data_IF_228613898817
#
_entry.id   IF_228613898817
#
_cell.length_a   1.000
_cell.length_b   1.000
_cell.length_c   1.000
_cell.angle_alpha   90.00
_cell.angle_beta   90.00
_cell.angle_gamma   90.00
#
_symmetry.space_group_name_H-M   'P 1'
#
loop_
_entity.id
_entity.type
_entity.pdbx_description
1 polymer ?
#
# COMPACT_ATOMS: atom_id res chain seq x y z
N UNK A 1 19.50 27.15 -33.94
CA UNK A 1 18.66 25.85 -34.77
C UNK A 1 18.44 24.85 -33.55
N UNK A 2 16.90 23.85 -33.20
CA UNK A 2 16.69 23.35 -32.45
C UNK A 2 16.97 21.85 -32.60
N UNK A 3 17.84 21.32 -31.81
CA UNK A 3 17.87 19.98 -32.38
C UNK A 3 16.55 18.97 -31.83
N UNK A 4 16.25 18.16 -32.53
CA UNK A 4 15.10 17.46 -32.13
C UNK A 4 15.15 15.68 -31.37
N UNK A 5 14.30 15.39 -30.62
CA UNK A 5 14.86 14.01 -29.72
C UNK A 5 14.80 12.89 -30.83
N UNK A 6 15.04 12.84 -32.04
CA UNK A 6 15.34 11.63 -33.50
C UNK A 6 17.15 12.06 -32.96
N UNK A 7 17.41 12.98 -33.09
CA UNK A 7 19.28 13.22 -33.33
C UNK A 7 19.43 13.12 -31.98
N UNK A 8 18.95 13.20 -31.02
CA UNK A 8 19.77 12.91 -29.13
C UNK A 8 19.58 11.42 -29.26
N UNK A 9 18.55 10.32 -29.67
CA UNK A 9 18.40 9.04 -29.92
C UNK A 9 19.74 8.50 -30.72
N UNK A 10 19.88 9.32 -32.00
CA UNK A 10 21.18 8.66 -32.64
C UNK A 10 22.06 8.92 -32.30
N UNK A 11 22.70 10.04 -31.60
CA UNK A 11 24.04 10.32 -30.99
C UNK A 11 24.21 9.35 -29.85
N UNK A 12 23.36 8.79 -29.23
CA UNK A 12 23.55 8.26 -27.86
C UNK A 12 23.90 6.99 -28.41
N UNK A 13 23.79 6.00 -29.77
CA UNK A 13 24.45 4.76 -29.43
C UNK A 13 25.19 4.91 -29.72
N UNK A 14 26.36 5.52 -30.56
CA UNK A 14 27.63 5.78 -31.21
C UNK A 14 28.63 5.96 -29.77
N UNK A 15 27.64 6.32 -28.31
CA UNK A 15 28.82 6.28 -27.34
C UNK A 15 28.69 4.90 -26.32
N UNK A 16 28.19 4.22 -26.41
CA UNK A 16 27.70 2.72 -25.98
C UNK A 16 28.62 1.92 -25.75
N UNK A 17 29.16 1.94 -27.74
CA UNK A 17 29.93 0.81 -27.87
C UNK A 17 31.45 1.13 -27.36
N UNK A 18 31.83 2.12 -27.06
CA UNK A 18 33.09 1.89 -25.94
C UNK A 18 33.43 2.25 -24.59
N UNK A 19 32.14 1.92 -24.25
CA UNK A 19 32.38 1.71 -22.75
C UNK A 19 32.25 0.22 -22.09
N UNK A 20 32.00 -0.97 -22.84
CA UNK A 20 31.87 -2.28 -22.97
C UNK A 20 33.05 -3.25 -22.70
N UNK A 21 33.83 -2.53 -21.53
CA UNK A 21 35.50 -2.98 -21.63
C UNK A 21 35.80 -2.65 -19.89
N UNK A 22 34.63 -2.16 -19.01
CA UNK A 22 35.39 -1.96 -17.98
C UNK A 22 34.36 -2.91 -16.87
N UNK A 23 34.59 -3.99 -16.47
CA UNK A 23 33.43 -4.76 -15.87
C UNK A 23 33.41 -4.84 -14.41
N UNK A 24 32.45 -3.45 -14.37
CA UNK A 24 31.58 -2.88 -13.19
C UNK A 24 30.49 -2.86 -12.78
N UNK A 25 29.68 -3.44 -13.87
CA UNK A 25 27.87 -3.54 -13.75
C UNK A 25 27.03 -4.66 -12.78
N UNK A 26 27.88 -5.19 -12.48
CA UNK A 26 26.68 -6.34 -11.53
C UNK A 26 26.84 -6.01 -10.08
N UNK A 27 27.47 -5.29 -9.45
CA UNK A 27 27.49 -4.54 -7.87
C UNK A 27 27.00 -3.21 -7.82
N UNK A 28 26.41 -2.35 -8.42
CA UNK A 28 25.71 -1.37 -8.62
C UNK A 28 24.18 -1.61 -7.80
N UNK A 29 23.60 -2.85 -7.90
CA UNK A 29 22.18 -3.24 -7.52
C UNK A 29 22.22 -4.76 -6.81
N UNK A 30 23.50 -4.57 -5.70
CA UNK A 30 23.41 -5.40 -4.60
C UNK A 30 22.55 -4.41 -4.00
N UNK A 31 21.70 -4.56 -4.06
CA UNK A 31 20.35 -3.85 -3.33
C UNK A 31 20.62 -3.98 -1.88
N UNK A 32 21.14 -2.55 -1.02
CA UNK A 32 21.43 -2.86 0.34
C UNK A 32 20.51 -2.93 1.52
N UNK A 33 20.92 -4.50 1.88
CA UNK A 33 20.23 -5.49 2.46
C UNK A 33 19.51 -4.28 4.11
N UNK A 34 18.52 -3.65 3.67
CA UNK A 34 17.62 -3.17 4.49
C UNK A 34 17.28 -4.27 6.32
N UNK A 35 17.77 -3.28 7.27
CA UNK A 35 17.56 -3.98 8.98
C UNK A 35 15.80 -4.84 8.45
N UNK A 36 16.43 -6.43 8.86
CA UNK A 36 14.49 -7.02 8.98
C UNK A 36 13.82 -6.26 9.35
N UNK A 37 12.71 -6.37 9.51
CA UNK A 37 11.28 -5.80 9.66
C UNK A 37 9.99 -6.77 10.14
N UNK A 38 9.25 -6.59 11.00
CA UNK A 38 8.40 -7.60 11.49
C UNK A 38 7.35 -6.09 10.68
N UNK A 39 6.06 -6.73 9.20
CA UNK A 39 5.44 -5.83 8.81
C UNK A 39 4.26 -6.87 8.74
N UNK A 40 3.43 -5.92 9.27
CA UNK A 40 1.65 -6.34 9.23
C UNK A 40 1.02 -5.97 7.92
N UNK A 41 0.53 -6.50 7.43
CA UNK A 41 -0.51 -5.95 5.94
C UNK A 41 -1.84 -6.43 6.43
N UNK A 42 -2.74 -5.61 6.31
CA UNK A 42 -4.28 -5.28 6.77
C UNK A 42 -4.41 -5.70 5.31
N UNK A 43 -5.28 -6.34 5.15
CA UNK A 43 -5.54 -6.84 3.34
C UNK A 43 -4.81 -7.62 2.62
N UNK A 44 -3.48 -8.19 3.23
CA UNK A 44 -2.58 -8.55 2.41
C UNK A 44 -2.77 -9.95 1.09
N UNK A 45 -4.49 -10.39 0.99
CA UNK A 45 -4.64 -11.22 -0.07
C UNK A 45 -5.76 -10.55 -0.83
N UNK A 46 -5.58 -9.51 -0.81
CA UNK A 46 -6.48 -7.96 -1.72
C UNK A 46 -5.55 -7.81 -3.10
N UNK A 47 -6.32 -7.04 -3.60
CA UNK A 47 -5.23 -6.75 -5.13
C UNK A 47 -3.75 -6.26 -4.91
N UNK A 48 -3.31 -5.08 -4.10
CA UNK A 48 -2.27 -5.07 -3.69
C UNK A 48 -1.45 -5.80 -2.93
N UNK A 49 -1.96 -6.21 -2.05
CA UNK A 49 -1.65 -7.67 -1.25
C UNK A 49 -0.37 -8.31 -1.19
N UNK A 50 -0.88 -9.22 -2.21
CA UNK A 50 0.08 -10.15 -3.03
C UNK A 50 1.73 -9.50 -3.57
N UNK A 51 1.61 -8.39 -4.10
CA UNK A 51 2.63 -8.18 -4.17
C UNK A 51 3.43 -7.36 -3.05
N UNK A 52 3.14 -6.72 -2.42
CA UNK A 52 3.78 -6.08 -0.99
C UNK A 52 4.56 -7.49 -0.31
N UNK A 53 3.63 -8.18 -0.34
CA UNK A 53 4.58 -9.31 0.67
C UNK A 53 5.12 -10.32 -0.49
N UNK A 54 5.44 -10.63 -1.52
CA UNK A 54 6.61 -11.00 -2.27
C UNK A 54 7.52 -9.96 -1.74
N UNK A 55 7.27 -8.78 -2.32
CA UNK A 55 8.66 -7.88 -2.68
C UNK A 55 9.15 -7.90 -0.85
N UNK A 56 8.27 -7.76 0.16
CA UNK A 56 8.88 -7.24 1.85
C UNK A 56 9.59 -8.77 1.78
N UNK A 57 8.70 -9.98 1.48
CA UNK A 57 9.72 -11.52 1.85
C UNK A 57 11.14 -10.85 0.95
N UNK A 58 11.04 -11.15 -0.27
CA UNK A 58 12.39 -10.89 -1.02
C UNK A 58 13.87 -10.03 -0.02
N UNK A 59 13.27 -9.05 0.34
CA UNK A 59 13.59 -7.92 0.98
C UNK A 59 14.14 -8.24 2.62
N UNK A 60 13.98 -9.80 2.72
CA UNK A 60 14.25 -10.47 4.10
C UNK A 60 13.64 -9.58 5.48
N UNK A 61 12.33 -8.83 5.27
CA UNK A 61 11.28 -8.76 6.17
C UNK A 61 10.73 -10.36 6.53
N UNK A 62 9.90 -10.20 8.00
CA UNK A 62 9.38 -10.84 8.09
C UNK A 62 7.74 -10.39 8.42
N UNK A 63 6.89 -10.95 7.50
CA UNK A 63 5.69 -10.69 7.05
C UNK A 63 4.01 -11.39 7.48
N UNK A 64 3.62 -10.47 8.20
CA UNK A 64 2.06 -10.81 8.90
C UNK A 64 1.22 -10.60 8.10
N UNK A 65 -0.04 -11.12 7.69
CA UNK A 65 -1.21 -10.87 7.01
C UNK A 65 -2.71 -10.99 8.20
N UNK A 66 -3.20 -9.48 7.97
CA UNK A 66 -4.44 -9.62 8.80
C UNK A 66 -5.55 -9.51 7.43
N UNK A 67 -6.58 -10.92 6.96
CA UNK A 67 -7.66 -10.95 6.31
C UNK A 67 -8.83 -11.91 7.46
N UNK A 68 -10.04 -11.61 6.24
CA UNK A 68 -11.26 -12.81 6.37
C UNK A 68 -11.22 -13.92 6.14
N UNK A 69 -10.12 -14.18 5.44
CA UNK A 69 -9.23 -16.00 4.93
C UNK A 69 -10.48 -16.28 3.94
N UNK A 70 -11.51 -15.30 3.21
CA UNK A 70 -12.06 -15.44 1.95
C UNK A 70 -11.93 -15.01 0.26
N UNK A 71 -10.41 -14.41 0.32
CA UNK A 71 -9.80 -13.85 -1.11
C UNK A 71 -9.31 -14.73 -0.92
N UNK A 72 -8.46 -15.37 -2.10
CA UNK A 72 -7.36 -16.01 -2.30
C UNK A 72 -6.65 -16.56 -1.46
N UNK A 73 -7.87 -17.75 -0.65
CA UNK A 73 -7.23 -18.87 0.61
C UNK A 73 -5.87 -19.40 0.17
N UNK A 74 -4.99 -19.62 0.79
CA UNK A 74 -3.58 -20.66 0.89
C UNK A 74 -2.80 -19.81 -0.88
N UNK A 75 -2.85 -18.59 -1.35
CA UNK A 75 -2.09 -18.56 -2.66
C UNK A 75 -0.91 -17.80 -1.93
N UNK A 76 -0.73 -16.88 -0.70
CA UNK A 76 0.23 -16.66 0.16
C UNK A 76 1.38 -17.68 -0.01
N UNK A 77 3.14 -16.85 -0.20
CA UNK A 77 4.06 -18.23 0.57
C UNK A 77 3.72 -19.17 2.12
N UNK A 78 4.12 -20.32 1.97
CA UNK A 78 3.73 -20.64 3.46
C UNK A 78 4.74 -19.78 4.53
N UNK A 79 5.55 -18.90 4.53
CA UNK A 79 6.39 -18.16 5.17
C UNK A 79 5.63 -17.18 6.21
N UNK A 80 4.63 -16.53 5.22
CA UNK A 80 3.64 -15.62 5.99
C UNK A 80 2.57 -16.12 6.97
N UNK A 81 2.83 -15.48 7.99
CA UNK A 81 1.78 -16.01 9.11
C UNK A 81 0.27 -14.94 8.53
N UNK A 82 -0.87 -15.42 8.77
CA UNK A 82 -1.85 -15.28 8.23
C UNK A 82 -2.80 -15.29 9.59
N UNK A 83 -2.84 -14.09 9.86
CA UNK A 83 -4.03 -13.54 11.32
C UNK A 83 -5.75 -13.82 10.41
N UNK A 84 -6.38 -14.72 10.87
CA UNK A 84 -7.97 -14.30 10.37
C UNK A 84 -8.55 -13.82 11.03
N UNK A 85 -9.58 -12.87 11.04
CA UNK A 85 -10.32 -11.65 11.30
C UNK A 85 -11.36 -11.14 10.59
N UNK A 86 -11.91 -9.89 10.89
CA UNK A 86 -12.47 -8.90 10.19
C UNK A 86 -12.54 -7.67 10.84
N UNK A 87 -12.42 -6.71 9.84
CA UNK A 87 -12.37 -5.43 10.69
C UNK A 87 -13.76 -4.44 11.02
N UNK A 88 -14.47 -5.42 10.80
CA UNK A 88 -15.68 -5.07 11.16
C UNK A 88 -16.38 -5.86 12.51
N UNK A 89 -15.20 -5.45 13.37
CA UNK A 89 -15.54 -6.18 14.83
C UNK A 89 -14.69 -6.98 14.78
N UNK A 90 -14.26 -7.71 14.40
CA UNK A 90 -13.48 -9.15 14.79
C UNK A 90 -11.67 -8.68 14.66
N UNK A 91 -11.25 -7.82 15.33
CA UNK A 91 -9.95 -7.82 15.70
C UNK A 91 -8.67 -8.65 16.37
N UNK A 92 -9.41 -9.35 17.23
CA UNK A 92 -9.20 -9.57 18.48
C UNK A 92 -7.77 -10.47 17.90
N UNK A 93 -7.31 -11.15 16.79
CA UNK A 93 -5.61 -11.21 16.42
C UNK A 93 -4.64 -10.47 16.81
N UNK A 94 -5.41 -9.59 16.45
CA UNK A 94 -4.51 -7.81 16.54
C UNK A 94 -3.71 -7.75 17.89
N UNK A 95 -4.49 -7.96 18.86
CA UNK A 95 -4.11 -8.03 20.49
C UNK A 95 -2.86 -8.29 20.74
N UNK A 96 -1.85 -7.88 21.94
CA UNK A 96 -0.80 -8.23 22.30
C UNK A 96 0.34 -8.54 21.72
N UNK A 97 0.14 -8.33 20.30
CA UNK A 97 1.57 -7.93 19.13
C UNK A 97 1.86 -6.91 18.85
N UNK A 98 2.90 -7.13 18.46
CA UNK A 98 3.99 -6.30 17.99
C UNK A 98 4.92 -5.76 16.27
N UNK A 99 4.51 -4.75 15.95
CA UNK A 99 4.88 -4.93 14.29
C UNK A 99 6.12 -3.79 14.22
N UNK A 100 6.86 -3.69 13.45
CA UNK A 100 7.61 -2.52 13.34
C UNK A 100 7.15 -1.56 12.18
N UNK A 101 6.14 -2.23 11.30
CA UNK A 101 5.15 -1.03 10.48
C UNK A 101 4.12 -1.80 10.04
N UNK A 102 2.97 -1.19 10.03
CA UNK A 102 1.52 -1.66 9.58
C UNK A 102 1.26 -1.04 8.10
N UNK A 103 0.97 -1.93 6.86
CA UNK A 103 0.65 -1.37 5.79
C UNK A 103 -1.26 -1.54 5.70
N UNK A 104 -1.96 -0.59 5.77
CA UNK A 104 -3.35 -0.50 5.86
C UNK A 104 -3.53 -0.27 4.54
N UNK A 105 -3.91 -1.67 4.01
CA UNK A 105 -4.98 -1.18 1.89
C UNK A 105 -6.26 -1.03 2.49
N UNK A 106 -5.91 -0.47 1.46
CA UNK A 106 -7.53 0.33 0.99
C UNK A 106 -8.73 -0.45 1.45
N UNK A 107 -9.52 0.63 2.46
CA UNK A 107 -11.10 -0.69 3.06
C UNK A 107 -11.71 0.86 3.10
N UNK A 108 -13.32 -0.10 3.09
CA UNK A 108 -14.29 0.75 2.59
C UNK A 108 -14.69 1.81 3.66
N UNK A 109 -14.76 1.16 4.71
CA UNK A 109 -15.44 2.46 6.01
C UNK A 109 -14.53 2.78 6.50
N UNK A 110 -14.32 4.05 6.97
CA UNK A 110 -13.19 5.11 7.47
C UNK A 110 -12.98 4.53 9.56
N UNK A 111 -14.51 4.04 9.96
CA UNK A 111 -14.31 3.49 11.39
C UNK A 111 -13.23 2.02 11.16
N UNK A 112 -13.44 1.27 10.33
CA UNK A 112 -12.78 0.06 10.00
C UNK A 112 -10.47 -0.03 10.13
N UNK A 113 -10.42 1.58 9.64
CA UNK A 113 -9.15 1.89 9.80
C UNK A 113 -9.20 2.49 11.41
N UNK A 114 -9.79 3.66 11.75
CA UNK A 114 -9.68 3.99 13.09
C UNK A 114 -9.50 2.81 14.36
N UNK A 115 -10.39 1.58 14.27
CA UNK A 115 -10.65 0.71 15.12
C UNK A 115 -9.34 -0.54 15.20
N UNK A 116 -8.64 -0.49 13.50
CA UNK A 116 -7.24 -0.81 13.39
C UNK A 116 -6.44 -0.30 14.39
N UNK A 117 -6.32 0.96 13.73
CA UNK A 117 -5.22 1.86 14.28
C UNK A 117 -5.11 2.04 16.14
N UNK A 118 -6.80 1.69 16.74
CA UNK A 118 -6.71 2.07 17.85
C UNK A 118 -5.83 0.65 18.74
N UNK A 119 -6.56 -0.41 18.50
CA UNK A 119 -5.97 -1.41 18.84
C UNK A 119 -4.53 -1.80 18.68
N UNK A 120 -4.17 -1.04 17.50
CA UNK A 120 -2.44 -1.35 17.12
C UNK A 120 -1.85 -0.17 18.01
N UNK A 121 -2.35 0.91 18.50
CA UNK A 121 -1.60 2.12 19.68
C UNK A 121 -0.95 1.10 20.42
N UNK A 122 0.11 2.08 20.53
CA UNK A 122 1.05 1.38 21.24
C UNK A 122 2.49 0.11 21.05
N UNK A 123 1.79 -0.17 19.62
CA UNK A 123 2.60 -1.78 20.00
C UNK A 123 2.90 -1.67 18.08
N UNK A 124 2.90 -0.73 17.31
CA UNK A 124 3.43 -0.20 16.04
C UNK A 124 4.23 1.09 16.10
N UNK A 125 5.35 1.01 15.66
CA UNK A 125 6.25 2.04 15.46
C UNK A 125 5.80 2.94 14.17
N UNK A 126 5.38 2.12 13.22
CA UNK A 126 5.02 3.22 11.86
C UNK A 126 3.69 2.81 11.41
N UNK A 127 2.29 3.44 11.23
CA UNK A 127 1.15 3.29 10.53
C UNK A 127 0.86 3.77 9.03
N UNK A 128 1.06 3.25 7.95
CA UNK A 128 1.30 3.82 6.27
C UNK A 128 -0.31 2.89 6.02
N UNK A 129 -1.05 4.24 6.17
CA UNK A 129 -2.38 3.97 5.27
C UNK A 129 -2.09 4.59 3.85
N UNK A 130 -2.96 3.34 3.04
CA UNK A 130 -2.60 3.90 1.76
C UNK A 130 -4.11 4.47 1.59
N UNK A 131 -4.29 5.81 0.80
CA UNK A 131 -5.26 6.77 0.75
C UNK A 131 -5.50 6.52 -0.69
N UNK A 132 -6.63 7.59 -1.23
CA UNK A 132 -6.28 7.63 -2.76
C UNK A 132 -6.33 8.92 -3.12
N UNK A 133 -6.15 9.54 -4.59
CA UNK A 133 -6.29 11.06 -5.30
C UNK A 133 -7.73 11.50 -5.34
N UNK A 134 -8.66 10.51 -5.18
CA UNK A 134 -10.36 10.21 -5.01
C UNK A 134 -10.70 11.02 -4.06
N UNK A 135 -9.37 11.72 -2.51
CA UNK A 135 -9.82 12.03 -1.94
C UNK A 135 -9.89 13.71 -2.48
N UNK A 136 -9.30 14.45 -3.28
CA UNK A 136 -9.08 15.76 -4.24
C UNK A 136 -10.58 15.59 -5.37
N UNK A 137 -11.00 16.22 -5.31
CA UNK A 137 -12.55 16.58 -6.11
C UNK A 137 -11.94 16.23 -7.82
N UNK A 138 -12.72 17.03 -8.52
CA UNK A 138 -12.27 16.54 -10.05
C UNK A 138 -11.74 17.82 -10.27
N UNK A 139 -10.28 17.64 -10.74
CA UNK A 139 -9.28 18.77 -10.93
C UNK A 139 -8.67 18.01 -12.73
N UNK A 140 -8.73 19.28 -13.69
CA UNK A 140 -8.32 18.86 -15.15
C UNK A 140 -6.63 18.44 -14.93
N UNK A 141 -6.16 19.51 -13.83
CA UNK A 141 -4.54 18.79 -13.35
C UNK A 141 -4.46 18.27 -12.39
N UNK A 142 -3.85 17.18 -12.44
CA UNK A 142 -3.69 16.13 -10.72
C UNK A 142 -3.16 17.10 -9.87
N UNK A 143 -4.24 16.85 -8.59
CA UNK A 143 -3.72 17.46 -6.92
C UNK A 143 -2.14 17.61 -6.59
N UNK A 144 -2.26 18.87 -6.47
CA UNK A 144 -0.81 19.14 -5.08
C UNK A 144 -1.00 18.13 -3.60
N UNK A 145 -0.57 17.79 -3.43
CA UNK A 145 -0.44 17.24 -1.83
C UNK A 145 -1.32 17.89 -0.63
N UNK A 146 -1.51 19.95 -0.78
CA UNK A 146 -1.67 20.80 -0.57
C UNK A 146 -3.46 21.07 -0.95
N UNK A 147 -4.07 20.23 -2.26
CA UNK A 147 -4.86 20.85 -2.75
C UNK A 147 -6.23 20.68 -1.57
N UNK A 148 -7.33 21.20 -1.48
CA UNK A 148 -8.38 20.94 -0.92
C UNK A 148 -8.93 19.51 -1.06
N UNK A 149 -9.26 18.90 -0.20
CA UNK A 149 -9.64 17.61 -0.28
C UNK A 149 -11.60 17.50 0.10
N UNK A 150 -12.22 16.81 -0.86
CA UNK A 150 -13.41 16.90 -0.43
C UNK A 150 -13.84 16.70 0.92
N UNK A 151 -14.93 17.44 0.48
CA UNK A 151 -16.17 17.48 2.55
C UNK A 151 -16.83 16.54 2.36
N UNK A 152 -17.18 15.73 3.69
CA UNK A 152 -17.82 14.50 4.15
C UNK A 152 -18.97 15.27 4.36
N UNK A 153 -20.08 14.67 4.00
CA UNK A 153 -21.47 15.70 3.92
C UNK A 153 -22.28 14.63 4.90
N UNK A 154 -21.86 13.96 5.90
CA UNK A 154 -22.67 13.15 6.45
C UNK A 154 -22.35 13.88 7.70
N UNK A 155 -23.04 13.12 8.69
CA UNK A 155 -23.00 14.12 10.48
C UNK A 155 -21.85 13.40 10.88
N UNK A 156 -21.79 11.88 10.69
CA UNK A 156 -20.04 11.08 11.24
C UNK A 156 -19.30 10.10 10.51
N UNK A 157 -18.54 10.58 10.17
CA UNK A 157 -17.94 9.37 8.95
C UNK A 157 -17.31 8.08 9.49
N UNK A 158 -17.60 8.01 10.83
CA UNK A 158 -17.06 6.51 11.56
C UNK A 158 -18.30 6.57 11.97
N UNK A 159 -19.31 6.68 11.83
CA UNK A 159 -21.06 5.96 11.98
C UNK A 159 -21.56 5.50 10.44
N UNK A 160 -20.69 5.79 9.33
CA UNK A 160 -21.02 5.37 8.35
C UNK A 160 -21.13 3.62 8.18
N UNK A 161 -22.37 2.70 7.28
CA UNK A 161 -22.55 1.52 7.48
C UNK A 161 -22.04 1.37 5.74
N UNK A 162 -21.97 -0.25 5.83
CA UNK A 162 -21.81 -0.80 4.46
C UNK A 162 -22.88 -0.71 3.87
N UNK A 163 -24.36 -0.76 4.54
CA UNK A 163 -25.59 -0.80 3.76
C UNK A 163 -26.17 0.66 3.09
N UNK A 164 -25.16 1.95 4.02
CA UNK A 164 -25.59 3.43 3.98
C UNK A 164 -24.66 3.64 2.89
N UNK A 165 -23.76 2.90 2.74
CA UNK A 165 -23.32 3.63 1.62
C UNK A 165 -23.32 3.26 0.21
N UNK A 166 -24.34 1.50 0.19
CA UNK A 166 -24.72 1.12 -1.18
C UNK A 166 -26.18 1.76 -0.91
N UNK A 167 -26.69 2.24 -0.45
CA UNK A 167 -28.06 2.86 -0.41
C UNK A 167 -28.09 3.86 -1.32
N UNK A 168 -26.44 4.94 -0.61
CA UNK A 168 -26.85 6.46 -1.34
C UNK A 168 -25.80 6.20 -2.71
N UNK A 169 -25.63 4.92 -3.36
CA UNK A 169 -25.05 4.19 -4.68
C UNK A 169 -23.35 4.99 -4.56
N UNK A 170 -22.81 4.77 -3.24
CA UNK A 170 -21.14 4.64 -3.13
C UNK A 170 -20.72 6.31 -3.38
N UNK A 171 -21.67 7.39 -3.44
CA UNK A 171 -21.28 8.32 -2.94
C UNK A 171 -20.34 8.73 -2.65
N UNK A 172 -19.56 8.00 -1.37
CA UNK A 172 -18.95 8.21 -0.50
C UNK A 172 -17.22 7.86 -0.96
N UNK A 173 -17.41 6.85 -1.88
CA UNK A 173 -15.93 5.98 -2.41
C UNK A 173 -15.80 6.32 -3.96
N UNK A 174 -15.25 7.75 -3.53
CA UNK A 174 -14.71 8.40 -5.01
C UNK A 174 -15.60 8.01 -6.61
N UNK A 175 -15.43 8.69 -7.33
CA UNK A 175 -15.70 8.85 -8.53
C UNK A 175 -15.52 7.14 -9.52
#
# INVERSE_FOLDING_TARGET
MKRTRRQFIKLSAATVGAFALSGRSASLLAEQTTKPMRILILGGTGFTGPYQVRYALSRGHKVTTFNRGKTHPGELPNQVEQLIGDRNGKLDALKNRQWDVVIDNPTTLPAWVRDAAQILKGNVDRYVFISTISVYGEGKTGPEENAPTEKYQGADPYKETLEAMKAGGYKTYGP
#
